data_IF_901146557204
#
_entry.id   IF_901146557204
#
_cell.length_a   1.000
_cell.length_b   1.000
_cell.length_c   1.000
_cell.angle_alpha   90.00
_cell.angle_beta   90.00
_cell.angle_gamma   90.00
#
_symmetry.space_group_name_H-M   'P 1'
#
loop_
_entity.id
_entity.type
_entity.pdbx_description
1 polymer ?
#
# COMPACT_ATOMS: atom_id res chain seq x y z
N UNK A 1 -57.26 -0.06 12.88
CA UNK A 1 -56.91 -0.85 11.66
C UNK A 1 -55.73 -0.18 10.99
N UNK A 2 -55.51 1.28 11.12
CA UNK A 2 -54.32 2.13 11.14
C UNK A 2 -52.48 1.32 11.58
N UNK A 3 -53.02 1.32 12.71
CA UNK A 3 -51.39 1.01 13.63
C UNK A 3 -51.33 -0.54 13.38
N UNK A 4 -51.69 -1.57 12.57
CA UNK A 4 -51.36 -2.51 12.65
C UNK A 4 -50.57 -2.66 11.23
N UNK A 5 -51.34 -2.06 10.15
CA UNK A 5 -50.02 -1.92 9.02
C UNK A 5 -49.09 -1.39 9.05
N UNK A 6 -48.97 -0.12 10.28
CA UNK A 6 -47.49 0.38 10.09
C UNK A 6 -46.83 -0.59 10.79
N UNK A 7 -47.33 -1.39 12.13
CA UNK A 7 -46.40 -2.54 12.87
C UNK A 7 -45.86 -3.30 11.37
N UNK A 8 -46.51 -3.94 10.45
CA UNK A 8 -46.27 -4.63 10.16
C UNK A 8 -45.01 -4.23 8.61
N UNK A 9 -45.31 -2.73 8.50
CA UNK A 9 -44.16 -2.27 7.26
C UNK A 9 -42.81 -2.23 8.04
N UNK A 10 -42.83 -2.13 9.03
CA UNK A 10 -41.63 -1.80 9.98
C UNK A 10 -40.48 -3.02 10.53
N UNK A 11 -41.87 -3.98 10.58
CA UNK A 11 -41.55 -5.46 10.25
C UNK A 11 -40.66 -6.03 9.08
N UNK A 12 -41.49 -5.27 8.24
CA UNK A 12 -40.47 -6.27 6.66
C UNK A 12 -39.62 -4.94 6.57
N UNK A 13 -39.18 -3.64 6.73
CA UNK A 13 -38.40 -3.21 6.78
C UNK A 13 -37.08 -3.38 7.59
N UNK A 14 -37.61 -3.75 8.72
CA UNK A 14 -36.38 -4.72 9.94
C UNK A 14 -35.79 -5.89 9.49
N UNK A 15 -36.99 -6.85 8.72
CA UNK A 15 -36.62 -7.92 8.23
C UNK A 15 -35.73 -8.26 6.81
N UNK A 16 -35.58 -7.17 5.93
CA UNK A 16 -35.22 -7.23 5.02
C UNK A 16 -34.03 -5.93 5.64
N UNK A 17 -33.93 -5.33 6.35
CA UNK A 17 -32.70 -4.77 7.36
C UNK A 17 -31.97 -5.88 7.28
N UNK A 18 -32.27 -6.67 8.24
CA UNK A 18 -31.87 -7.90 9.39
C UNK A 18 -31.39 -9.02 7.65
N UNK A 19 -31.88 -9.23 6.90
CA UNK A 19 -31.20 -10.20 5.61
C UNK A 19 -30.05 -8.93 5.01
N UNK A 20 -30.06 -7.79 5.01
CA UNK A 20 -29.59 -7.22 4.14
C UNK A 20 -28.04 -6.94 5.26
N UNK A 21 -28.04 -7.63 6.63
CA UNK A 21 -26.97 -6.54 7.57
C UNK A 21 -26.35 -8.10 7.70
N UNK A 22 -26.96 -8.86 8.25
CA UNK A 22 -26.51 -10.41 8.40
C UNK A 22 -25.48 -11.02 7.45
N UNK A 23 -26.09 -11.28 6.36
CA UNK A 23 -25.39 -11.97 5.47
C UNK A 23 -23.61 -10.89 4.81
N UNK A 24 -23.89 -9.96 4.88
CA UNK A 24 -23.08 -8.87 4.76
C UNK A 24 -21.53 -8.71 5.60
N UNK A 25 -21.81 -8.99 7.08
CA UNK A 25 -20.85 -9.21 8.29
C UNK A 25 -20.15 -10.79 8.04
N UNK A 26 -21.06 -11.85 7.62
CA UNK A 26 -20.40 -12.98 7.63
C UNK A 26 -19.91 -13.06 6.19
N UNK A 27 -20.25 -12.93 4.86
CA UNK A 27 -19.31 -12.56 3.80
C UNK A 27 -18.18 -11.48 3.75
N UNK A 28 -18.31 -10.64 4.68
CA UNK A 28 -17.01 -9.54 4.65
C UNK A 28 -15.82 -10.35 5.43
N UNK A 29 -15.94 -11.10 6.05
CA UNK A 29 -15.16 -12.17 7.60
C UNK A 29 -14.56 -13.19 6.44
N UNK A 30 -15.14 -13.95 5.97
CA UNK A 30 -14.96 -14.43 5.12
C UNK A 30 -14.45 -14.22 3.63
N UNK A 31 -14.32 -13.28 3.34
CA UNK A 31 -13.61 -12.43 2.06
C UNK A 31 -12.09 -12.09 2.97
N UNK A 32 -11.61 -11.25 4.15
CA UNK A 32 -10.92 -11.31 4.85
C UNK A 32 -10.06 -12.04 5.17
N UNK A 33 -11.14 -13.64 5.68
CA UNK A 33 -9.96 -14.69 5.89
C UNK A 33 -9.47 -15.27 4.66
N UNK A 34 -10.02 -15.14 3.10
CA UNK A 34 -9.32 -15.19 1.97
C UNK A 34 -8.55 -14.66 1.48
N UNK A 35 -8.53 -13.38 1.94
CA UNK A 35 -7.57 -12.28 1.33
C UNK A 35 -6.33 -12.27 2.23
N UNK A 36 -6.41 -12.90 3.53
CA UNK A 36 -5.13 -12.96 4.56
C UNK A 36 -5.45 -14.20 4.60
N UNK A 37 -5.45 -15.91 3.99
CA UNK A 37 -5.03 -16.55 3.40
C UNK A 37 -3.97 -16.59 2.20
N UNK A 38 -4.85 -15.69 1.07
CA UNK A 38 -3.86 -15.37 0.05
C UNK A 38 -3.13 -14.36 -0.54
N UNK A 39 -2.87 -13.49 0.67
CA UNK A 39 -1.60 -12.76 0.99
C UNK A 39 -0.52 -12.56 1.59
N UNK A 40 -1.14 -13.49 2.98
CA UNK A 40 -0.44 -13.49 4.45
C UNK A 40 -0.44 -12.06 5.31
N UNK A 41 -1.59 -11.29 4.83
CA UNK A 41 -1.75 -10.13 5.63
C UNK A 41 -2.51 -10.75 6.85
N UNK A 42 -2.41 -9.50 7.78
CA UNK A 42 -3.27 -10.00 8.86
C UNK A 42 -4.21 -8.49 8.77
N UNK A 43 -5.11 -8.81 8.91
CA UNK A 43 -6.43 -7.51 9.05
C UNK A 43 -7.18 -7.57 9.98
N UNK A 44 -7.11 -6.70 11.21
CA UNK A 44 -7.48 -5.98 11.96
C UNK A 44 -8.81 -4.87 12.08
N UNK A 45 -9.74 -4.95 13.31
CA UNK A 45 -10.65 -3.50 13.42
C UNK A 45 -11.07 -3.66 14.73
N UNK A 46 -11.07 -2.59 15.12
CA UNK A 46 -11.95 -2.42 16.66
C UNK A 46 -13.29 -2.37 16.21
N UNK A 47 -13.87 -1.76 15.79
CA UNK A 47 -15.66 -1.97 15.53
C UNK A 47 -15.99 -1.63 13.49
N UNK A 48 -17.01 -2.36 13.90
CA UNK A 48 -17.31 -2.92 12.28
C UNK A 48 -18.84 -2.33 12.63
N UNK A 49 -19.39 -1.59 11.72
CA UNK A 49 -21.03 -1.21 11.23
C UNK A 49 -21.08 -1.24 9.66
N UNK A 50 -22.09 -2.32 9.96
CA UNK A 50 -22.50 -2.56 8.42
C UNK A 50 -24.20 -1.49 8.10
N UNK A 51 -24.19 -1.01 6.90
CA UNK A 51 -25.36 -0.56 6.96
C UNK A 51 -25.27 -0.26 5.23
N UNK A 52 -26.95 0.71 4.77
CA UNK A 52 -27.21 0.09 3.52
C UNK A 52 -26.39 0.64 2.08
N UNK A 53 -25.40 1.15 2.42
CA UNK A 53 -24.33 1.96 1.76
C UNK A 53 -22.55 1.18 1.54
N UNK A 54 -23.04 0.72 2.64
CA UNK A 54 -21.68 -0.68 3.24
C UNK A 54 -20.96 -0.45 3.94
N UNK A 55 -19.77 -1.44 3.65
CA UNK A 55 -19.44 -1.59 5.67
C UNK A 55 -18.82 -0.53 5.85
N UNK A 56 -18.03 -0.43 7.15
CA UNK A 56 -17.78 1.04 7.89
C UNK A 56 -16.91 0.61 8.90
N UNK A 57 -15.81 0.36 8.94
CA UNK A 57 -14.74 -0.06 9.90
C UNK A 57 -13.88 1.01 10.66
N UNK A 58 -13.74 0.90 11.77
CA UNK A 58 -13.07 1.86 13.02
C UNK A 58 -11.73 1.32 13.57
N UNK A 59 -10.60 1.85 13.38
CA UNK A 59 -9.36 1.42 14.04
C UNK A 59 -8.75 0.08 13.06
N UNK A 60 -8.88 0.31 11.93
CA UNK A 60 -8.57 -0.60 10.74
C UNK A 60 -7.09 -0.98 10.60
N UNK A 61 -6.17 -1.82 10.76
CA UNK A 61 -5.26 -1.92 10.86
C UNK A 61 -4.74 -3.45 9.45
N UNK A 62 -3.73 -2.86 8.84
CA UNK A 62 -3.25 -4.12 8.02
C UNK A 62 -1.80 -4.32 8.31
N UNK A 63 -1.52 -5.18 8.90
CA UNK A 63 -0.25 -5.95 8.73
C UNK A 63 0.30 -6.71 7.76
N UNK A 64 1.28 -6.71 6.67
CA UNK A 64 1.62 -7.13 6.09
C UNK A 64 2.69 -8.46 6.30
N UNK A 65 3.02 -9.63 5.80
CA UNK A 65 4.01 -10.47 5.85
C UNK A 65 5.08 -9.90 5.76
N UNK A 66 5.50 -8.88 4.53
CA UNK A 66 6.58 -7.50 5.42
C UNK A 66 6.89 -7.16 6.37
N UNK A 67 6.15 -7.35 6.93
CA UNK A 67 6.40 -6.34 8.25
C UNK A 67 6.16 -5.24 8.08
N UNK A 68 5.43 -4.97 7.29
CA UNK A 68 4.71 -3.06 6.83
C UNK A 68 2.99 -3.21 7.38
N UNK A 69 3.10 -2.27 8.12
CA UNK A 69 2.11 -1.91 8.66
C UNK A 69 1.04 -0.47 8.11
N UNK A 70 -0.09 -0.83 8.15
CA UNK A 70 -0.98 0.39 7.56
C UNK A 70 -2.16 0.72 9.37
N UNK A 71 -2.02 1.69 9.65
CA UNK A 71 -3.30 1.78 9.84
C UNK A 71 -4.25 2.84 9.68
N UNK A 72 -5.62 3.26 9.38
CA UNK A 72 -6.36 4.22 9.12
C UNK A 72 -7.23 4.11 10.40
N UNK A 73 -7.84 5.08 10.86
CA UNK A 73 -9.10 5.51 12.08
C UNK A 73 -10.15 5.45 11.31
N UNK A 74 -10.71 5.41 10.08
CA UNK A 74 -11.32 4.83 9.52
C UNK A 74 -11.32 4.08 8.05
N UNK A 75 -12.06 2.92 7.88
CA UNK A 75 -12.26 2.42 6.74
C UNK A 75 -14.12 2.14 5.86
N UNK A 76 -13.95 2.66 4.67
CA UNK A 76 -15.58 2.73 4.11
C UNK A 76 -15.06 1.80 2.93
N UNK A 77 -15.76 0.43 3.22
CA UNK A 77 -16.15 -0.25 1.99
C UNK A 77 -17.23 0.10 1.18
N UNK A 78 -18.08 -0.11 -0.10
CA UNK A 78 -19.10 0.23 -0.74
C UNK A 78 -19.25 -0.66 -1.94
N UNK A 79 -20.50 -1.26 -2.38
CA UNK A 79 -20.63 -1.80 -3.64
C UNK A 79 -20.53 -0.54 -4.49
N UNK A 80 -20.37 -0.19 -5.30
CA UNK A 80 -20.78 0.22 -7.08
C UNK A 80 -21.13 -0.21 -8.02
N UNK A 81 -21.79 0.68 -8.63
CA UNK A 81 -22.79 -0.20 -9.82
C UNK A 81 -21.85 -1.27 -10.81
N UNK A 82 -20.47 -1.10 -10.53
CA UNK A 82 -19.93 -2.32 -11.68
C UNK A 82 -18.23 -2.40 -11.14
N UNK A 83 -18.39 -2.67 -9.62
CA UNK A 83 -17.79 -3.15 -8.63
C UNK A 83 -17.76 -3.27 -6.96
N UNK A 84 -16.70 -2.42 -6.59
CA UNK A 84 -16.43 -2.33 -4.89
C UNK A 84 -15.59 -0.59 -5.07
N UNK A 85 -15.98 0.41 -3.93
CA UNK A 85 -14.94 1.02 -3.76
C UNK A 85 -14.46 1.32 -2.34
N UNK A 86 -13.82 1.92 -2.25
CA UNK A 86 -12.91 1.52 -0.52
C UNK A 86 -12.62 3.20 -0.18
N UNK A 87 -12.66 3.59 1.11
CA UNK A 87 -12.09 5.08 1.50
C UNK A 87 -11.95 4.52 2.65
N UNK A 88 -10.15 4.60 2.82
CA UNK A 88 -9.31 4.59 4.55
C UNK A 88 -8.87 6.34 4.46
N UNK A 89 -8.86 6.82 5.41
CA UNK A 89 -8.76 7.48 6.37
C UNK A 89 -7.93 7.52 7.46
N UNK A 90 -7.04 8.53 7.51
CA UNK A 90 -6.13 8.58 8.71
C UNK A 90 -6.20 9.84 9.30
N UNK A 91 -7.47 10.28 10.11
CA UNK A 91 -7.94 11.65 10.92
C UNK A 91 -6.76 12.26 11.43
N UNK A 92 -6.05 12.21 12.31
CA UNK A 92 -5.09 11.90 13.37
C UNK A 92 -3.89 12.75 12.43
N UNK A 93 -3.82 12.20 11.09
CA UNK A 93 -2.49 12.85 10.31
C UNK A 93 -3.00 13.54 8.58
N UNK A 94 -3.95 13.81 8.46
CA UNK A 94 -4.63 14.18 7.05
C UNK A 94 -4.59 13.25 6.24
N UNK A 95 -4.12 11.73 6.40
CA UNK A 95 -3.88 10.98 5.35
C UNK A 95 -5.08 10.28 4.75
N UNK A 96 -5.36 10.25 3.36
CA UNK A 96 -6.14 9.54 3.09
C UNK A 96 -6.23 8.59 1.82
N UNK A 97 -6.81 7.25 1.33
CA UNK A 97 -6.52 6.48 0.33
C UNK A 97 -8.07 6.49 -0.40
N UNK A 98 -8.28 6.38 -1.53
CA UNK A 98 -9.41 6.07 -2.48
C UNK A 98 -8.81 4.93 -3.15
N UNK A 99 -9.47 3.66 -3.14
CA UNK A 99 -9.56 2.63 -3.47
C UNK A 99 -10.76 2.65 -4.39
N UNK A 100 -10.52 2.14 -6.16
CA UNK A 100 -12.23 1.37 -6.83
C UNK A 100 -11.71 0.27 -7.88
N UNK A 101 -12.11 -0.60 -7.32
CA UNK A 101 -12.49 -2.29 -8.27
C UNK A 101 -13.58 -1.35 -8.99
N UNK A 102 -13.07 -1.83 -10.81
CA UNK A 102 -13.79 -1.78 -11.59
C UNK A 102 -13.82 -3.02 -12.50
N UNK A 103 -14.58 -4.20 -12.62
CA UNK A 103 -14.20 -5.65 -13.08
C UNK A 103 -13.05 -6.08 -12.47
N UNK A 104 -11.78 -6.30 -13.10
CA UNK A 104 -10.68 -6.89 -12.64
C UNK A 104 -9.55 -5.52 -12.41
N UNK A 105 -9.89 -4.43 -12.45
CA UNK A 105 -8.86 -2.87 -12.60
C UNK A 105 -9.16 -2.21 -11.41
N UNK A 106 -8.28 -2.14 -9.91
CA UNK A 106 -8.15 -1.63 -8.94
C UNK A 106 -7.67 -0.68 -9.26
N UNK A 107 -7.77 0.95 -9.12
CA UNK A 107 -7.29 1.86 -9.03
C UNK A 107 -7.40 2.43 -7.68
N UNK A 108 -6.12 2.99 -7.06
CA UNK A 108 -5.78 3.27 -5.49
C UNK A 108 -5.12 4.92 -5.79
N UNK A 109 -6.05 5.91 -5.05
CA UNK A 109 -5.36 7.29 -5.01
C UNK A 109 -5.17 7.60 -3.61
N UNK A 110 -3.85 7.95 -3.48
CA UNK A 110 -3.48 7.91 -1.97
C UNK A 110 -2.71 9.54 -1.63
N UNK A 111 -3.38 10.17 -0.79
CA UNK A 111 -2.78 11.30 -0.61
C UNK A 111 -2.59 11.22 0.95
N UNK A 112 -0.87 11.64 1.23
CA UNK A 112 -0.22 12.18 2.42
C UNK A 112 -0.55 10.69 3.41
N UNK A 113 -0.37 9.30 2.91
CA UNK A 113 -0.95 7.79 3.32
C UNK A 113 0.16 7.84 4.28
N UNK A 114 -0.15 7.77 5.16
CA UNK A 114 1.37 7.47 6.48
C UNK A 114 1.40 6.16 6.48
N UNK A 115 2.65 5.51 6.19
CA UNK A 115 2.67 3.26 6.25
C UNK A 115 3.95 3.31 6.63
N UNK A 116 3.75 2.38 8.19
CA UNK A 116 5.61 1.64 8.74
C UNK A 116 5.43 0.58 7.16
N UNK A 117 6.81 0.82 6.64
CA UNK A 117 7.34 0.54 5.52
C UNK A 117 8.01 -0.88 6.41
N UNK A 118 7.53 -1.21 7.65
CA UNK A 118 8.56 -2.60 7.98
C UNK A 118 9.79 -2.42 7.88
N UNK A 119 10.67 -1.88 7.12
CA UNK A 119 12.28 -1.39 6.38
C UNK A 119 12.95 -1.02 7.72
N UNK A 120 14.28 -1.76 8.23
CA UNK A 120 15.40 -1.30 8.96
C UNK A 120 15.31 -0.06 9.14
N UNK A 121 15.20 0.54 8.35
CA UNK A 121 15.95 1.80 7.35
C UNK A 121 14.91 3.24 7.32
N UNK A 122 13.87 2.49 6.47
CA UNK A 122 12.85 3.71 6.40
C UNK A 122 11.66 3.61 7.12
N UNK A 123 11.76 3.40 8.13
CA UNK A 123 10.69 3.39 8.89
C UNK A 123 8.93 3.77 8.29
N UNK A 124 8.74 4.84 8.77
CA UNK A 124 7.04 5.24 8.94
C UNK A 124 7.67 6.46 7.36
N UNK A 125 6.83 6.31 6.23
CA UNK A 125 7.00 7.06 5.02
C UNK A 125 5.63 7.78 5.03
N UNK A 126 5.31 9.04 4.40
CA UNK A 126 4.24 9.70 3.50
C UNK A 126 4.30 9.28 2.36
N UNK A 127 3.23 8.52 1.65
CA UNK A 127 2.66 8.35 0.28
C UNK A 127 1.65 8.75 -0.24
N UNK A 128 1.79 9.62 -1.34
CA UNK A 128 0.92 10.28 -2.06
C UNK A 128 0.80 10.01 -3.95
N UNK A 129 0.04 9.60 -4.30
CA UNK A 129 0.25 9.35 -5.77
C UNK A 129 -0.94 8.15 -6.34
N UNK A 130 -0.62 7.69 -7.28
CA UNK A 130 -1.76 6.64 -8.13
C UNK A 130 -1.28 5.65 -8.24
N UNK A 131 -2.18 4.47 -8.54
CA UNK A 131 -1.83 3.07 -8.58
C UNK A 131 -2.99 2.51 -9.59
N UNK A 132 -2.37 1.77 -10.59
CA UNK A 132 -3.42 1.07 -11.51
C UNK A 132 -3.14 -0.47 -11.67
N UNK A 133 -3.39 -1.27 -10.99
CA UNK A 133 -3.29 -2.50 -10.85
C UNK A 133 -4.73 -3.27 -11.88
N UNK A 134 -4.43 -4.16 -12.73
CA UNK A 134 -5.19 -5.57 -13.36
C UNK A 134 -4.95 -6.74 -12.23
N UNK A 135 -6.15 -6.98 -12.12
CA UNK A 135 -5.97 -8.18 -11.24
C UNK A 135 -5.84 -9.68 -11.87
N UNK A 136 -6.72 -9.67 -12.88
CA UNK A 136 -6.43 -10.68 -14.03
C UNK A 136 -4.87 -11.36 -14.73
N UNK A 137 -4.20 -9.94 -15.47
CA UNK A 137 -2.87 -9.42 -15.93
C UNK A 137 -1.90 -9.50 -15.08
N UNK A 138 -2.21 -9.20 -13.82
CA UNK A 138 -1.05 -9.32 -12.71
C UNK A 138 -0.18 -8.60 -12.81
N UNK A 139 -0.46 -7.01 -13.80
CA UNK A 139 -0.07 -5.98 -14.26
C UNK A 139 -0.36 -4.49 -13.86
N UNK A 140 0.71 -4.19 -13.64
CA UNK A 140 -0.28 -2.37 -12.92
C UNK A 140 0.91 -1.28 -13.15
N UNK A 141 0.49 0.19 -13.18
CA UNK A 141 1.37 0.96 -13.44
C UNK A 141 1.16 2.21 -12.63
N UNK A 142 2.13 3.21 -12.18
CA UNK A 142 1.25 4.10 -11.53
C UNK A 142 2.82 5.05 -10.96
N UNK A 143 2.45 6.31 -10.68
CA UNK A 143 3.41 6.89 -9.84
C UNK A 143 2.86 7.44 -8.62
N UNK A 144 4.12 7.28 -7.86
CA UNK A 144 4.00 7.47 -6.15
C UNK A 144 5.23 8.29 -5.59
N UNK A 145 4.77 9.63 -5.21
CA UNK A 145 5.96 10.40 -4.20
C UNK A 145 5.84 9.68 -2.80
N UNK A 146 6.48 9.51 -2.04
CA UNK A 146 7.13 8.51 -0.72
C UNK A 146 8.14 9.94 -0.09
N UNK A 147 7.40 10.47 0.89
CA UNK A 147 8.57 11.36 1.58
C UNK A 147 9.46 10.78 2.87
N UNK A 148 10.54 10.66 3.06
CA UNK A 148 11.30 9.62 3.42
C UNK A 148 11.26 9.97 4.84
N UNK A 149 11.78 9.52 5.80
CA UNK A 149 12.55 10.31 7.21
C UNK A 149 13.74 10.53 6.83
N UNK A 150 14.44 11.05 7.53
CA UNK A 150 15.55 11.56 7.74
C UNK A 150 16.96 9.93 7.85
N UNK A 151 17.71 9.95 6.86
CA UNK A 151 18.06 8.74 6.10
C UNK A 151 19.68 8.86 6.58
N UNK A 152 20.14 10.15 7.22
CA UNK A 152 21.56 10.18 7.67
C UNK A 152 21.91 9.29 8.83
N UNK A 153 22.87 8.61 7.96
CA UNK A 153 23.83 7.30 8.96
C UNK A 153 22.84 6.02 8.40
N UNK A 154 21.66 6.06 7.44
CA UNK A 154 21.85 4.72 6.70
C UNK A 154 22.22 5.02 5.07
N UNK A 155 22.28 6.07 5.01
CA UNK A 155 23.04 6.32 3.45
C UNK A 155 24.58 6.41 3.41
N UNK A 156 25.64 5.93 2.90
CA UNK A 156 26.86 6.33 2.87
C UNK A 156 27.40 7.61 2.65
N UNK A 157 26.01 8.45 2.67
CA UNK A 157 26.56 9.98 2.52
C UNK A 157 24.90 10.33 3.35
N UNK A 158 25.29 11.74 4.13
CA UNK A 158 24.32 12.60 4.99
C UNK A 158 23.90 13.22 4.17
N UNK A 159 22.41 12.75 4.08
CA UNK A 159 21.76 13.73 3.52
C UNK A 159 20.40 13.91 4.54
N UNK A 160 20.01 15.41 4.36
CA UNK A 160 19.30 15.79 5.65
C UNK A 160 17.98 15.63 4.24
N UNK A 161 16.83 15.25 4.90
CA UNK A 161 15.25 14.42 4.64
C UNK A 161 15.22 14.14 3.14
N UNK A 162 14.62 13.74 2.31
CA UNK A 162 15.05 13.17 1.14
C UNK A 162 13.66 12.76 0.27
N UNK A 163 12.65 13.80 -0.65
CA UNK A 163 11.95 13.03 -1.21
C UNK A 163 12.03 12.47 -2.62
N UNK A 164 11.24 11.26 -2.51
CA UNK A 164 11.41 9.84 -3.40
C UNK A 164 10.25 10.25 -4.62
N UNK A 165 10.58 10.88 -5.89
CA UNK A 165 9.63 10.46 -6.30
C UNK A 165 9.54 9.14 -7.81
N UNK A 166 8.54 8.20 -7.76
CA UNK A 166 8.90 7.14 -8.38
C UNK A 166 7.80 6.44 -9.11
N UNK A 167 8.09 6.30 -10.27
CA UNK A 167 7.29 5.50 -11.61
C UNK A 167 7.23 4.10 -11.04
N UNK A 168 5.96 3.52 -10.73
CA UNK A 168 6.58 2.08 -10.61
C UNK A 168 5.54 1.26 -11.89
N UNK A 169 6.08 0.18 -11.89
CA UNK A 169 5.56 -0.62 -13.00
C UNK A 169 5.41 -1.76 -12.21
N UNK A 170 4.33 -2.77 -12.22
CA UNK A 170 4.46 -4.09 -11.50
C UNK A 170 3.80 -5.01 -12.84
N UNK A 171 4.73 -5.95 -12.77
CA UNK A 171 4.72 -7.46 -13.61
C UNK A 171 4.55 -8.51 -12.93
N UNK A 172 4.53 -9.51 -13.73
CA UNK A 172 4.06 -11.06 -13.15
C UNK A 172 5.27 -11.62 -13.89
N UNK A 173 5.68 -12.43 -12.75
CA UNK A 173 7.45 -13.07 -13.01
C UNK A 173 6.87 -14.44 -14.42
N UNK A 174 7.65 -14.49 -15.50
CA UNK A 174 7.12 -15.47 -16.06
C UNK A 174 7.93 -17.25 -15.55
N UNK A 175 6.70 -18.14 -15.13
CA UNK A 175 7.87 -19.17 -14.57
C UNK A 175 6.33 -20.42 -14.03
N UNK A 176 6.52 -21.70 -14.15
CA UNK A 176 5.83 -22.52 -13.69
C UNK A 176 6.12 -22.77 -12.13
N UNK A 177 6.51 -21.57 -11.23
CA UNK A 177 6.58 -21.27 -10.18
C UNK A 177 5.33 -20.84 -9.12
N UNK A 178 5.39 -20.14 -7.88
CA UNK A 178 4.22 -20.24 -7.69
C UNK A 178 4.32 -18.37 -7.61
N UNK A 179 2.96 -18.12 -7.56
CA UNK A 179 2.83 -16.62 -8.55
C UNK A 179 4.03 -15.27 -7.75
N UNK A 180 5.02 -14.94 -8.97
CA UNK A 180 5.56 -13.78 -8.20
C UNK A 180 5.24 -12.61 -9.09
N UNK A 181 5.71 -11.22 -8.42
CA UNK A 181 5.54 -9.99 -9.09
C UNK A 181 7.18 -9.18 -8.82
N UNK A 182 7.52 -8.80 -10.25
CA UNK A 182 8.51 -8.03 -10.38
C UNK A 182 7.80 -6.41 -10.06
N UNK A 183 8.44 -5.84 -9.38
CA UNK A 183 8.12 -4.33 -8.89
C UNK A 183 9.14 -3.95 -9.37
N UNK A 184 9.35 -3.03 -10.65
CA UNK A 184 10.04 -1.99 -11.16
C UNK A 184 9.80 -0.19 -10.80
N UNK A 185 10.83 0.00 -9.74
CA UNK A 185 10.46 1.76 -9.75
C UNK A 185 11.94 2.57 -10.60
N UNK A 186 11.53 3.39 -11.22
CA UNK A 186 12.32 4.44 -11.24
C UNK A 186 12.19 5.54 -10.22
N UNK A 187 13.41 5.68 -9.61
CA UNK A 187 13.64 6.75 -8.74
C UNK A 187 13.93 7.84 -8.81
N UNK A 188 13.39 9.23 -8.41
CA UNK A 188 13.89 10.26 -8.65
C UNK A 188 14.14 10.68 -6.97
N UNK A 189 14.97 11.27 -6.37
CA UNK A 189 16.07 11.61 -5.15
C UNK A 189 15.76 13.45 -5.12
N UNK A 190 15.44 14.04 -3.98
CA UNK A 190 15.04 15.40 -3.87
C UNK A 190 15.22 15.59 -3.06
N UNK A 191 16.74 16.72 -2.76
CA UNK A 191 16.80 17.82 -1.12
C UNK A 191 17.30 18.73 -1.65
N UNK A 192 17.85 19.43 0.17
CA UNK A 192 18.48 20.74 -0.20
C UNK A 192 20.09 20.23 -0.38
N UNK A 193 20.53 20.42 -1.56
CA UNK A 193 21.70 20.67 -1.83
C UNK A 193 21.99 18.77 -2.44
N UNK A 194 21.44 18.33 -2.70
CA UNK A 194 21.08 16.57 -3.03
C UNK A 194 20.12 16.28 -4.24
N UNK A 195 20.55 15.76 -5.15
CA UNK A 195 19.50 15.03 -6.30
C UNK A 195 20.15 13.65 -6.98
N UNK A 196 18.82 12.64 -6.97
CA UNK A 196 19.69 11.58 -7.93
C UNK A 196 18.62 11.09 -7.96
N UNK A 197 19.10 10.35 -9.45
CA UNK A 197 18.12 8.77 -9.95
C UNK A 197 18.44 7.61 -10.38
N UNK A 198 17.87 6.56 -10.21
CA UNK A 198 18.10 5.54 -10.52
C UNK A 198 16.81 4.15 -10.70
N UNK A 199 17.20 2.91 -10.76
CA UNK A 199 16.34 1.78 -10.90
C UNK A 199 16.43 1.08 -9.34
N UNK A 200 15.14 1.01 -8.98
CA UNK A 200 14.90 -0.21 -7.95
C UNK A 200 14.26 -1.22 -8.35
N UNK A 201 14.32 -2.54 -7.93
CA UNK A 201 13.64 -3.86 -8.66
C UNK A 201 13.69 -4.58 -7.01
N UNK A 202 12.33 -4.45 -7.03
CA UNK A 202 11.58 -5.31 -5.91
C UNK A 202 11.08 -6.75 -6.07
N UNK A 203 11.57 -7.66 -6.07
CA UNK A 203 10.75 -9.16 -6.43
C UNK A 203 10.13 -9.75 -5.33
N UNK A 204 9.18 -9.89 -5.33
CA UNK A 204 8.31 -10.71 -4.04
C UNK A 204 8.40 -12.03 -4.31
N UNK A 205 8.27 -13.20 -3.48
CA UNK A 205 8.27 -14.21 -3.24
C UNK A 205 7.10 -14.72 -2.60
N UNK A 206 6.37 -16.01 -2.55
CA UNK A 206 5.26 -16.47 -2.17
C UNK A 206 5.91 -17.31 -1.18
N UNK A 207 5.17 -16.75 -0.05
CA UNK A 207 5.45 -17.33 1.66
C UNK A 207 6.90 -17.01 2.24
N UNK A 208 7.04 -15.92 1.14
CA UNK A 208 8.62 -14.99 1.78
C UNK A 208 8.18 -14.12 3.21
N UNK A 209 9.08 -13.54 4.30
CA UNK A 209 8.48 -12.97 4.50
C UNK A 209 9.33 -11.08 4.42
N UNK A 210 9.88 -11.16 3.36
CA UNK A 210 10.15 -9.78 2.88
C UNK A 210 10.65 -9.63 1.28
N UNK A 211 10.13 -9.05 0.48
CA UNK A 211 10.79 -8.91 -0.64
C UNK A 211 12.13 -8.74 -0.81
N UNK A 212 12.58 -9.40 -2.19
CA UNK A 212 14.22 -9.31 -2.54
C UNK A 212 14.16 -7.89 -2.85
N UNK A 213 15.45 -7.07 -2.61
CA UNK A 213 15.82 -5.55 -2.77
C UNK A 213 16.79 -5.10 -3.65
N UNK A 214 16.65 -5.01 -4.36
CA UNK A 214 18.24 -4.75 -5.66
C UNK A 214 17.92 -3.33 -6.51
N UNK A 215 19.31 -2.61 -6.77
CA UNK A 215 18.79 -1.35 -7.35
C UNK A 215 20.47 -0.76 -7.46
N UNK A 216 20.35 0.20 -7.95
CA UNK A 216 21.21 1.21 -8.84
C UNK A 216 20.60 2.70 -8.18
N UNK A 217 21.31 3.79 -7.50
CA UNK A 217 20.98 5.13 -7.59
C UNK A 217 22.59 5.93 -7.79
N UNK A 218 22.30 6.54 -8.54
CA UNK A 218 23.22 8.04 -9.03
C UNK A 218 22.34 9.31 -8.13
N UNK A 219 23.74 9.68 -7.40
CA UNK A 219 23.05 10.67 -6.47
C UNK A 219 24.26 11.96 -6.81
N UNK A 220 23.90 12.86 -6.41
CA UNK A 220 24.63 13.81 -6.99
C UNK A 220 24.36 15.02 -5.27
N UNK A 221 25.47 14.84 -4.46
CA UNK A 221 24.94 15.21 -2.66
C UNK A 221 26.15 16.72 -2.79
N UNK A 222 25.56 17.56 -4.28
CA UNK A 222 26.59 19.17 -3.97
C UNK A 222 27.93 18.65 -4.00
N UNK A 223 28.51 19.46 -2.70
CA UNK A 223 30.19 19.25 -2.30
C UNK A 223 30.98 18.63 -2.51
N UNK A 224 30.08 17.50 -1.98
CA UNK A 224 30.52 16.05 -1.79
C UNK A 224 30.80 15.08 -2.76
N UNK A 225 29.79 16.05 -4.14
CA UNK A 225 30.32 15.35 -5.72
C UNK A 225 29.47 13.87 -5.71
N UNK A 226 29.38 13.57 -7.03
CA UNK A 226 28.80 12.37 -7.21
C UNK A 226 28.96 10.94 -7.12
N UNK A 227 27.78 10.46 -6.49
CA UNK A 227 28.25 8.97 -5.76
C UNK A 227 27.33 8.06 -6.76
N UNK A 228 27.82 6.44 -6.70
CA UNK A 228 26.90 5.63 -6.91
C UNK A 228 26.58 4.61 -5.84
N UNK A 229 25.37 4.68 -5.70
CA UNK A 229 24.74 3.89 -4.25
C UNK A 229 24.27 2.82 -5.07
N UNK A 230 24.35 1.46 -5.00
CA UNK A 230 24.01 0.12 -4.59
C UNK A 230 23.11 -0.39 -3.57
N UNK A 231 22.16 -0.38 -3.86
CA UNK A 231 20.79 -1.42 -2.87
C UNK A 231 20.73 -2.68 -3.11
N UNK A 232 20.83 -3.49 -2.02
CA UNK A 232 20.31 -5.06 -2.03
C UNK A 232 19.93 -5.63 -0.89
N UNK A 233 19.75 -6.81 -0.95
CA UNK A 233 19.44 -7.66 0.44
C UNK A 233 17.76 -8.03 0.18
N UNK A 234 16.99 -7.24 1.56
CA UNK A 234 15.32 -7.46 1.19
C UNK A 234 15.19 -5.95 1.78
N UNK A 235 13.94 -5.82 1.61
CA UNK A 235 12.80 -4.64 2.17
C UNK A 235 13.27 -4.50 3.25
N UNK A 236 12.77 -5.17 4.14
CA UNK A 236 13.20 -5.08 5.62
C UNK A 236 14.12 -5.21 6.64
N UNK A 237 15.18 -5.51 5.76
CA UNK A 237 17.18 -5.13 6.15
C UNK A 237 17.86 -4.80 4.63
N UNK A 238 17.35 -3.73 4.33
CA UNK A 238 17.92 -3.32 3.15
C UNK A 238 19.95 -2.96 3.32
N UNK A 239 20.24 -3.47 2.19
CA UNK A 239 21.84 -3.29 2.17
C UNK A 239 22.92 -2.17 1.22
N UNK A 240 23.46 -1.16 1.93
CA UNK A 240 23.64 -0.06 0.81
C UNK A 240 24.77 -0.10 0.73
N UNK A 241 25.91 0.33 -0.06
CA UNK A 241 26.89 0.25 -0.54
C UNK A 241 27.37 1.04 -1.50
N UNK A 242 28.34 2.35 -1.52
CA UNK A 242 28.91 3.23 -2.13
C UNK A 242 29.55 2.57 -3.34
N UNK A 243 29.36 2.69 -4.54
CA UNK A 243 30.61 2.02 -5.83
C UNK A 243 31.34 2.95 -5.65
N UNK A 244 32.60 2.96 -5.53
CA UNK A 244 33.95 3.54 -5.78
C UNK A 244 34.16 3.91 -7.40
N UNK A 245 33.83 5.13 -8.07
CA UNK A 245 33.65 5.02 -9.49
C UNK A 245 35.33 4.82 -9.26
N UNK A 246 35.79 4.29 -10.13
CA UNK A 246 37.19 4.34 -10.87
C UNK A 246 37.57 6.02 -10.81
N UNK A 247 38.66 6.38 -10.42
CA UNK A 247 39.26 7.83 -10.27
C UNK A 247 39.69 7.39 -11.92
N UNK A 248 39.47 7.77 -12.99
CA UNK A 248 39.99 8.23 -14.30
C UNK A 248 40.38 9.96 -14.29
#
# INVERSE_FOLDING_TARGET
>A
MRTLGTVMLWLLIFLAFLALRFPYQALFEQAVGRLEASTGADLTWEEAEAGPTGVHLRGFEVQMASGATFQADRARFRPAWKGLSATLGQTRLAGQANAQLQGSRLTLHAEDLQVDTGSRDLGTVKLTGDLTYDLTSREGDGEIRMTLPDLSGVLPIPVPSLEVGAKVVVRPVPGNGPPANDVTSEISLFGEGVSGKGKVNLRTSPGGNSPGLTGVLQIDAGPLGNHTVRVGGTWGRPEWSLVQGANT
#
